data_IF_729212697507
#
_entry.id   IF_729212697507
#
_cell.length_a   1.000
_cell.length_b   1.000
_cell.length_c   1.000
_cell.angle_alpha   90.00
_cell.angle_beta   90.00
_cell.angle_gamma   90.00
#
_symmetry.space_group_name_H-M   'P 1'
#
loop_
_entity.id
_entity.type
_entity.pdbx_description
1 polymer ?
#
# COMPACT_ATOMS: atom_id res chain seq x y z
N UNK A 1 -9.58 -13.09 35.02
CA UNK A 1 -8.66 -12.33 33.53
C UNK A 1 -9.46 -11.17 33.75
N UNK A 2 -8.66 -10.24 34.25
CA UNK A 2 -9.00 -8.82 34.44
C UNK A 2 -10.53 -7.96 33.96
N UNK A 3 -11.10 -8.64 32.89
CA UNK A 3 -12.44 -7.86 32.32
C UNK A 3 -11.45 -7.17 30.96
N UNK A 4 -10.39 -6.87 30.75
CA UNK A 4 -9.89 -6.37 29.31
C UNK A 4 -10.29 -7.00 28.33
N UNK A 5 -10.52 -5.78 27.26
CA UNK A 5 -10.84 -6.40 26.20
C UNK A 5 -9.57 -6.11 25.39
N UNK A 6 -9.26 -7.21 24.90
CA UNK A 6 -7.97 -7.57 24.30
C UNK A 6 -8.24 -8.07 22.45
N UNK A 7 -7.40 -8.04 21.59
CA UNK A 7 -7.79 -8.20 20.10
C UNK A 7 -6.03 -9.11 19.71
N UNK A 8 -6.45 -10.20 19.07
CA UNK A 8 -5.40 -10.45 18.16
C UNK A 8 -4.79 -9.48 16.82
N UNK A 9 -3.59 -9.22 17.00
CA UNK A 9 -2.67 -8.36 15.86
C UNK A 9 -3.23 -8.78 14.71
N UNK A 10 -3.73 -7.88 13.82
CA UNK A 10 -3.86 -7.84 12.58
C UNK A 10 -2.75 -7.43 11.64
N UNK A 11 -1.64 -6.85 11.74
CA UNK A 11 -0.64 -5.92 10.91
C UNK A 11 0.16 -5.82 11.56
N UNK A 12 1.79 -4.99 11.16
CA UNK A 12 2.67 -4.43 12.30
C UNK A 12 3.00 -3.17 12.29
N UNK A 13 2.27 -2.02 11.41
CA UNK A 13 2.66 -0.69 11.13
C UNK A 13 2.37 -0.06 12.37
N UNK A 14 0.76 0.15 12.40
CA UNK A 14 0.40 0.68 13.84
C UNK A 14 0.90 0.27 15.01
N UNK A 15 0.98 -1.14 15.22
CA UNK A 15 2.05 -1.14 17.02
C UNK A 15 3.18 -0.54 16.76
N UNK A 16 4.08 -0.49 15.38
CA UNK A 16 5.54 -0.23 15.16
C UNK A 16 5.41 1.84 14.97
N UNK A 17 4.39 2.63 14.77
CA UNK A 17 4.03 3.62 14.65
C UNK A 17 3.96 4.40 16.21
N UNK A 18 3.08 3.32 17.15
CA UNK A 18 2.58 3.55 18.30
C UNK A 18 3.60 3.41 19.36
N UNK A 19 4.74 2.37 18.96
CA UNK A 19 5.58 2.43 19.66
C UNK A 19 6.74 3.60 19.68
N UNK A 20 6.82 4.07 17.96
CA UNK A 20 7.57 4.87 18.08
C UNK A 20 7.16 6.50 18.38
N UNK A 21 5.40 6.66 18.50
CA UNK A 21 4.95 7.97 19.59
C UNK A 21 5.34 7.49 21.14
N UNK A 22 5.26 6.17 21.83
CA UNK A 22 5.53 6.35 22.71
C UNK A 22 6.36 6.68 23.84
N UNK A 23 7.52 6.04 23.05
CA UNK A 23 8.78 5.79 23.35
C UNK A 23 9.64 7.43 23.19
N UNK A 24 8.95 8.42 22.22
CA UNK A 24 9.31 9.44 22.02
C UNK A 24 11.03 9.55 20.78
N UNK A 25 10.80 8.68 19.61
CA UNK A 25 11.61 8.44 18.98
C UNK A 25 11.55 9.27 17.96
N UNK A 26 10.46 10.41 18.39
CA UNK A 26 10.94 11.66 17.33
C UNK A 26 12.23 12.40 17.44
N UNK A 27 12.35 12.26 19.23
CA UNK A 27 13.70 12.96 19.80
C UNK A 27 14.98 12.65 19.09
N UNK A 28 15.20 10.78 18.66
CA UNK A 28 16.26 10.47 18.50
C UNK A 28 16.83 11.34 16.78
N UNK A 29 17.71 10.39 16.21
CA UNK A 29 18.31 11.18 14.45
C UNK A 29 17.64 10.47 14.04
N UNK A 30 16.78 11.12 12.94
CA UNK A 30 16.05 10.85 11.92
C UNK A 30 16.86 10.69 10.75
N UNK A 31 16.67 9.58 9.99
CA UNK A 31 15.22 8.87 9.76
C UNK A 31 15.11 7.59 10.79
N UNK A 32 14.47 7.13 11.44
CA UNK A 32 14.48 6.28 12.13
C UNK A 32 13.80 4.92 11.74
N UNK A 33 14.64 4.09 11.56
CA UNK A 33 14.59 2.81 11.03
C UNK A 33 14.44 1.97 11.74
N UNK A 34 13.64 1.30 11.69
CA UNK A 34 12.74 -0.22 12.44
C UNK A 34 11.95 -1.27 11.55
N UNK A 35 12.35 -2.54 12.21
CA UNK A 35 12.11 -3.84 11.80
C UNK A 35 11.29 -4.51 12.55
N UNK A 36 10.02 -5.36 12.03
CA UNK A 36 9.29 -6.55 12.80
C UNK A 36 9.14 -7.77 12.45
N UNK A 37 9.27 -8.85 13.12
CA UNK A 37 8.90 -10.26 12.68
C UNK A 37 8.05 -10.67 13.63
N UNK A 38 6.77 -11.25 13.43
CA UNK A 38 5.89 -11.30 14.15
C UNK A 38 4.87 -12.19 13.60
N UNK A 39 3.88 -12.92 14.42
CA UNK A 39 2.86 -13.66 13.88
C UNK A 39 1.69 -12.67 13.62
N UNK A 40 0.82 -12.46 12.93
CA UNK A 40 -0.07 -11.59 12.63
C UNK A 40 -1.49 -12.61 12.32
N UNK A 41 -3.01 -12.11 12.42
CA UNK A 41 -4.22 -12.83 13.03
C UNK A 41 -5.18 -12.05 12.23
N UNK A 42 -5.62 -12.36 10.63
CA UNK A 42 -6.81 -12.05 9.79
C UNK A 42 -7.60 -12.93 9.80
N UNK A 43 -8.81 -12.85 9.83
CA UNK A 43 -10.19 -13.59 9.90
C UNK A 43 -10.41 -13.35 8.31
N UNK A 44 -9.83 -14.18 7.39
CA UNK A 44 -9.86 -14.65 5.92
C UNK A 44 -10.48 -15.64 5.78
N UNK A 45 -10.98 -16.05 4.50
CA UNK A 45 -11.38 -17.06 3.71
C UNK A 45 -9.90 -18.14 3.76
N UNK A 46 -9.80 -19.30 4.18
CA UNK A 46 -8.36 -20.04 4.26
C UNK A 46 -8.72 -20.68 2.45
N UNK A 47 -7.52 -20.39 1.84
CA UNK A 47 -7.19 -21.14 0.75
C UNK A 47 -5.44 -21.03 0.95
N UNK A 48 -5.20 -21.94 -0.41
CA UNK A 48 -3.76 -22.13 -0.77
C UNK A 48 -3.23 -20.81 -0.33
N UNK A 49 -2.06 -20.50 -0.17
CA UNK A 49 -1.15 -19.59 0.51
C UNK A 49 -1.89 -18.32 1.00
N UNK A 50 -3.03 -18.76 1.98
CA UNK A 50 -3.83 -17.85 2.37
C UNK A 50 -4.21 -18.66 3.55
N UNK A 51 -3.80 -18.02 5.00
CA UNK A 51 -3.81 -19.13 6.27
C UNK A 51 -4.50 -17.50 7.11
N UNK A 52 -4.93 -17.55 8.51
CA UNK A 52 -5.81 -16.81 9.33
C UNK A 52 -4.48 -16.24 10.01
N UNK A 53 -3.53 -17.04 10.42
CA UNK A 53 -2.49 -16.68 11.40
C UNK A 53 -0.99 -17.16 10.45
N UNK A 54 -0.25 -16.22 9.90
CA UNK A 54 0.81 -15.94 9.36
C UNK A 54 2.09 -15.36 9.55
N UNK A 55 3.38 -15.73 9.82
CA UNK A 55 4.66 -14.37 9.92
C UNK A 55 4.63 -13.49 9.40
N UNK A 56 4.58 -12.27 9.78
CA UNK A 56 5.27 -11.88 8.75
C UNK A 56 6.86 -11.05 9.15
N UNK A 57 7.70 -10.47 8.29
CA UNK A 57 8.81 -9.63 8.27
C UNK A 57 8.21 -8.61 7.62
N UNK A 58 8.35 -7.01 8.72
CA UNK A 58 8.17 -5.95 7.79
C UNK A 58 9.45 -5.01 8.75
N UNK A 59 9.39 -3.82 7.39
CA UNK A 59 10.52 -2.67 7.90
C UNK A 59 9.25 -1.35 7.79
N UNK A 60 9.80 -0.54 8.68
CA UNK A 60 9.45 1.21 8.39
C UNK A 60 10.44 2.15 9.10
N UNK A 61 10.36 2.71 8.04
CA UNK A 61 11.08 4.21 7.84
C UNK A 61 10.52 5.05 8.58
N UNK A 62 11.30 6.13 9.57
CA UNK A 62 9.97 7.62 9.86
C UNK A 62 10.95 8.53 10.01
N UNK A 63 10.51 9.47 9.68
CA UNK A 63 11.22 11.02 10.10
C UNK A 63 11.68 11.53 8.94
N UNK A 64 12.02 11.15 7.62
CA UNK A 64 12.53 11.21 6.61
C UNK A 64 11.02 11.28 5.22
N UNK A 65 10.76 12.25 4.35
CA UNK A 65 9.79 12.13 3.36
C UNK A 65 10.88 12.12 2.23
N UNK A 66 11.92 11.62 1.99
CA UNK A 66 12.53 11.72 0.63
C UNK A 66 12.58 10.33 -0.08
N UNK A 67 12.82 11.06 -1.55
CA UNK A 67 12.44 9.48 -2.56
C UNK A 67 13.23 8.32 -1.76
N UNK A 68 14.21 8.97 -1.74
CA UNK A 68 15.85 7.74 -1.39
C UNK A 68 15.56 6.92 -0.30
N UNK A 69 14.52 7.77 0.83
CA UNK A 69 14.40 6.67 1.75
C UNK A 69 13.17 5.61 1.01
N UNK A 70 12.36 6.30 0.28
CA UNK A 70 11.46 4.63 -0.61
C UNK A 70 12.18 4.13 -1.18
N UNK A 71 13.36 4.51 -2.15
CA UNK A 71 14.38 3.43 -2.55
C UNK A 71 14.86 2.57 -2.12
N UNK A 72 15.25 3.06 -0.40
CA UNK A 72 16.02 2.04 0.54
C UNK A 72 14.96 1.38 0.59
N UNK A 73 13.97 1.13 0.90
CA UNK A 73 13.15 0.35 1.38
C UNK A 73 12.33 -0.58 0.37
N UNK A 74 12.48 -0.17 -0.63
CA UNK A 74 12.26 -1.25 -1.96
C UNK A 74 13.67 -2.28 -2.42
N UNK A 75 15.15 -1.61 -2.31
CA UNK A 75 16.20 -2.20 -2.72
C UNK A 75 16.54 -3.36 -1.26
N UNK A 76 16.39 -3.02 -0.39
CA UNK A 76 15.91 -4.34 0.60
C UNK A 76 14.72 -4.88 0.66
N UNK A 77 13.44 -4.83 0.05
CA UNK A 77 12.99 -5.74 0.40
C UNK A 77 13.35 -6.66 -1.71
N UNK A 78 14.03 -5.93 -2.37
CA UNK A 78 14.50 -6.73 -3.84
C UNK A 78 15.59 -7.61 -3.22
N UNK A 79 16.75 -7.15 -2.81
CA UNK A 79 17.52 -7.75 -2.24
C UNK A 79 18.02 -9.15 -1.10
N UNK A 80 16.56 -8.91 -0.48
CA UNK A 80 16.08 -10.02 0.53
C UNK A 80 15.20 -10.89 -0.34
N UNK A 81 14.37 -10.94 -0.97
CA UNK A 81 14.02 -12.05 -1.85
C UNK A 81 14.76 -12.43 -2.65
N UNK A 82 15.96 -11.40 -3.64
CA UNK A 82 16.79 -12.16 -4.20
C UNK A 82 17.45 -12.88 -3.43
N UNK A 83 18.01 -12.87 -2.35
CA UNK A 83 18.67 -13.71 -1.53
C UNK A 83 17.98 -14.84 -1.34
N UNK A 84 17.31 -15.06 -0.90
CA UNK A 84 15.83 -16.42 -0.71
C UNK A 84 15.91 -17.40 -2.27
N UNK A 85 16.65 -16.95 -3.26
CA UNK A 85 16.89 -17.85 -4.56
C UNK A 85 15.87 -17.32 -5.45
N UNK A 86 14.86 -16.42 -4.93
CA UNK A 86 14.07 -15.72 -6.38
C UNK A 86 14.05 -15.23 -7.49
N UNK A 87 13.69 -16.18 -8.66
CA UNK A 87 14.07 -15.11 -9.92
C UNK A 87 13.02 -14.69 -10.51
N UNK A 88 13.12 -13.91 -11.72
CA UNK A 88 12.38 -12.87 -12.38
C UNK A 88 11.41 -12.27 -11.47
N UNK A 89 12.11 -11.56 -10.81
CA UNK A 89 11.23 -10.13 -10.05
C UNK A 89 11.03 -9.68 -11.10
N UNK A 90 10.14 -8.39 -10.33
CA UNK A 90 9.64 -7.46 -11.37
C UNK A 90 9.03 -6.40 -10.65
N UNK A 91 9.87 -5.43 -10.28
CA UNK A 91 8.87 -3.98 -9.53
C UNK A 91 7.88 -3.69 -10.71
N UNK A 92 7.14 -3.41 -9.54
CA UNK A 92 5.96 -2.16 -9.93
C UNK A 92 6.05 -1.33 -9.26
N UNK A 93 5.11 -0.08 -9.43
CA UNK A 93 5.84 0.92 -8.41
C UNK A 93 4.18 1.97 -9.15
N UNK A 94 4.21 2.68 -8.22
CA UNK A 94 2.58 3.71 -8.40
C UNK A 94 2.76 4.64 -7.53
N UNK A 95 1.96 5.68 -7.65
CA UNK A 95 1.55 6.70 -6.82
C UNK A 95 -0.20 7.06 -6.73
N UNK A 96 -0.44 7.47 -5.92
CA UNK A 96 -1.72 7.29 -5.55
C UNK A 96 -2.00 9.42 -4.76
N UNK A 97 -1.08 9.95 -4.63
CA UNK A 97 -1.04 11.03 -4.53
C UNK A 97 -1.48 11.53 -3.35
N UNK A 98 -1.24 12.66 -2.51
CA UNK A 98 -1.14 13.23 -1.18
C UNK A 98 -2.58 13.98 -1.04
N UNK A 99 -2.95 14.53 0.14
CA UNK A 99 -4.06 15.26 0.35
C UNK A 99 -4.82 16.31 -0.63
N UNK A 100 -3.56 16.70 -1.60
CA UNK A 100 -3.88 17.82 -2.30
C UNK A 100 -4.37 17.36 -3.91
N UNK A 101 -3.61 16.20 -4.24
CA UNK A 101 -4.17 15.68 -5.29
C UNK A 101 -5.10 14.58 -5.27
N UNK A 102 -4.83 14.05 -4.76
CA UNK A 102 -5.68 12.62 -4.74
C UNK A 102 -7.20 12.98 -5.03
N UNK A 103 -7.78 13.75 -3.98
CA UNK A 103 -9.30 14.16 -4.08
C UNK A 103 -9.76 14.38 -5.47
N UNK A 104 -9.13 14.91 -6.15
CA UNK A 104 -9.47 15.41 -7.78
C UNK A 104 -9.22 13.81 -8.60
N UNK A 105 -8.03 12.97 -8.63
CA UNK A 105 -8.26 11.78 -8.80
C UNK A 105 -9.18 10.95 -8.82
N UNK A 106 -9.56 10.81 -7.26
CA UNK A 106 -10.62 10.10 -6.70
C UNK A 106 -12.03 10.49 -7.30
N UNK A 107 -12.22 11.86 -7.80
CA UNK A 107 -13.36 12.16 -8.20
C UNK A 107 -13.50 11.56 -10.04
N UNK A 108 -12.71 12.15 -10.59
CA UNK A 108 -11.83 11.76 -11.96
C UNK A 108 -12.65 9.57 -12.40
N UNK A 109 -11.86 9.30 -11.13
CA UNK A 109 -12.18 7.88 -11.15
C UNK A 109 -13.76 7.25 -10.76
N UNK A 110 -13.93 7.76 -9.93
CA UNK A 110 -15.77 7.76 -9.66
C UNK A 110 -16.44 8.15 -10.69
N UNK A 111 -16.50 9.22 -11.75
CA UNK A 111 -17.17 9.73 -13.02
C UNK A 111 -16.64 8.49 -14.03
N UNK A 112 -15.36 7.74 -14.32
CA UNK A 112 -15.27 6.72 -15.15
C UNK A 112 -15.89 5.85 -14.72
N UNK A 113 -15.85 5.58 -13.65
CA UNK A 113 -16.64 4.14 -13.42
C UNK A 113 -17.78 4.06 -13.05
N UNK A 114 -18.38 5.81 -12.63
CA UNK A 114 -20.26 5.53 -12.94
C UNK A 114 -20.47 5.42 -14.44
N UNK A 115 -19.24 5.60 -15.72
CA UNK A 115 -19.74 5.28 -17.06
C UNK A 115 -19.95 4.24 -16.96
N UNK A 116 -18.92 3.24 -16.52
CA UNK A 116 -18.78 2.16 -17.06
C UNK A 116 -19.48 0.79 -15.81
N UNK A 117 -20.66 1.00 -14.68
CA UNK A 117 -21.13 0.75 -14.17
C UNK A 117 -21.26 -0.82 -14.52
N UNK A 118 -22.26 -0.71 -15.31
CA UNK A 118 -22.98 -2.08 -16.41
C UNK A 118 -21.83 -3.23 -16.62
N UNK A 119 -20.34 -2.62 -16.74
CA UNK A 119 -19.39 -3.43 -16.67
C UNK A 119 -18.78 -4.17 -15.87
N UNK A 120 -18.81 -3.08 -14.33
CA UNK A 120 -18.14 -4.27 -13.42
C UNK A 120 -18.73 -4.62 -12.58
N UNK A 121 -18.12 -5.52 -11.90
CA UNK A 121 -18.85 -6.74 -11.36
C UNK A 121 -19.86 -6.27 -10.23
N UNK A 122 -20.79 -7.34 -10.30
CA UNK A 122 -21.67 -6.44 -8.79
C UNK A 122 -21.17 -6.26 -7.62
N UNK A 123 -20.25 -7.20 -6.68
CA UNK A 123 -20.09 -6.38 -5.47
C UNK A 123 -19.49 -5.14 -5.84
N UNK A 124 -18.20 -4.99 -6.87
CA UNK A 124 -18.42 -3.59 -7.24
C UNK A 124 -19.47 -2.44 -7.65
N UNK A 125 -20.20 -2.69 -8.37
CA UNK A 125 -21.50 -1.64 -8.66
C UNK A 125 -21.65 -1.49 -7.22
N UNK A 126 -22.24 -2.06 -6.07
CA UNK A 126 -22.74 -1.61 -4.64
C UNK A 126 -21.70 -0.54 -4.11
N UNK A 127 -20.26 -0.44 -4.53
CA UNK A 127 -19.32 0.07 -3.50
C UNK A 127 -18.40 1.05 -4.20
N UNK A 128 -18.16 1.21 -5.54
CA UNK A 128 -17.33 1.80 -6.31
C UNK A 128 -17.34 3.21 -5.61
N UNK A 129 -18.70 3.74 -5.47
CA UNK A 129 -18.99 5.03 -4.89
C UNK A 129 -18.38 5.74 -3.40
N UNK A 130 -18.27 4.40 -2.81
CA UNK A 130 -17.71 4.03 -1.23
C UNK A 130 -15.73 4.74 -1.20
N UNK A 131 -15.67 3.63 -2.00
CA UNK A 131 -13.96 3.54 -2.61
C UNK A 131 -13.98 3.00 -3.96
N UNK A 132 -13.76 3.82 -5.24
CA UNK A 132 -13.62 3.41 -6.73
C UNK A 132 -11.96 2.77 -6.58
N UNK A 133 -11.19 3.19 -5.87
CA UNK A 133 -9.81 2.41 -5.91
C UNK A 133 -9.71 0.51 -5.64
N UNK A 134 -11.16 0.21 -5.09
CA UNK A 134 -11.19 -1.43 -4.62
C UNK A 134 -11.83 -1.87 -6.46
N UNK A 135 -11.84 -1.27 -7.12
CA UNK A 135 -12.38 -1.87 -8.26
C UNK A 135 -10.87 -1.90 -9.76
N UNK A 136 -9.59 -1.64 -9.10
CA UNK A 136 -8.45 -1.70 -9.62
C UNK A 136 -8.17 -2.93 -9.59
N UNK A 137 -8.28 -3.21 -7.95
CA UNK A 137 -7.57 -4.06 -7.63
C UNK A 137 -8.52 -5.30 -7.63
N UNK A 138 -9.59 -5.63 -8.18
CA UNK A 138 -10.75 -6.47 -8.69
C UNK A 138 -9.57 -7.76 -9.74
N UNK A 139 -9.97 -8.68 -9.23
CA UNK A 139 -9.39 -9.90 -10.36
C UNK A 139 -10.17 -10.05 -11.19
N UNK A 140 -11.77 -10.13 -10.90
CA UNK A 140 -12.39 -10.50 -12.08
C UNK A 140 -12.31 -10.05 -13.56
N UNK A 141 -12.43 -10.19 -14.87
CA UNK A 141 -12.11 -10.86 -15.97
C UNK A 141 -12.82 -9.14 -16.14
N UNK A 142 -14.44 -9.03 -16.23
CA UNK A 142 -15.21 -7.25 -16.04
C UNK A 142 -14.59 -6.58 -15.47
N UNK A 143 -14.20 -6.52 -14.42
CA UNK A 143 -13.24 -5.28 -13.87
C UNK A 143 -11.79 -4.83 -14.27
N UNK A 144 -11.29 -6.06 -14.66
CA UNK A 144 -9.92 -6.32 -15.07
C UNK A 144 -9.72 -5.32 -16.72
N UNK A 145 -10.70 -5.33 -17.39
CA UNK A 145 -10.91 -4.99 -18.73
C UNK A 145 -11.06 -3.30 -18.48
N UNK A 146 -12.34 -2.74 -17.55
CA UNK A 146 -12.50 -0.89 -16.96
C UNK A 146 -11.15 -0.84 -16.42
N UNK A 147 -10.04 -1.23 -15.47
CA UNK A 147 -9.09 -1.19 -15.10
C UNK A 147 -7.80 -0.81 -15.77
N UNK A 148 -8.12 -1.69 -17.00
CA UNK A 148 -6.72 -1.35 -18.03
C UNK A 148 -7.38 0.31 -18.47
N UNK A 149 -8.01 0.41 -18.58
CA UNK A 149 -8.50 1.85 -19.56
C UNK A 149 -8.95 2.65 -18.33
N UNK A 150 -8.41 2.76 -17.79
CA UNK A 150 -8.78 3.61 -15.98
C UNK A 150 -8.06 4.55 -16.14
N UNK A 151 -8.26 6.40 -15.78
CA UNK A 151 -7.05 6.96 -15.44
C UNK A 151 -6.09 6.82 -14.36
N UNK A 152 -5.04 6.61 -14.82
CA UNK A 152 -3.64 6.49 -14.35
C UNK A 152 -3.56 7.50 -12.87
N UNK A 153 -3.71 7.11 -11.99
CA UNK A 153 -3.09 8.05 -10.89
C UNK A 153 -2.13 8.88 -10.80
N UNK A 154 -1.21 8.29 -11.53
CA UNK A 154 0.60 9.49 -11.98
C UNK A 154 0.30 10.86 -12.64
N UNK A 155 -0.82 10.33 -13.72
CA UNK A 155 -0.81 11.40 -14.91
C UNK A 155 -2.00 12.45 -14.03
N UNK A 156 -2.53 12.64 -12.87
CA UNK A 156 -2.80 13.44 -12.16
C UNK A 156 -1.86 13.89 -10.69
N UNK A 157 -1.16 13.34 -10.77
CA UNK A 157 0.16 13.86 -9.39
C UNK A 157 -0.02 15.53 -9.32
N UNK A 158 -0.05 16.38 -7.99
CA UNK A 158 0.47 17.62 -7.86
C UNK A 158 1.87 17.58 -8.13
N UNK A 159 2.51 18.81 -8.20
CA UNK A 159 3.85 18.95 -8.40
C UNK A 159 4.99 18.56 -7.71
N UNK A 160 4.72 18.84 -6.45
CA UNK A 160 5.16 17.98 -5.39
C UNK A 160 5.26 16.51 -5.44
N UNK A 161 4.36 15.58 -5.52
CA UNK A 161 4.06 14.66 -5.70
C UNK A 161 5.10 13.41 -7.09
N UNK A 162 4.68 14.27 -8.10
CA UNK A 162 5.40 14.34 -9.42
C UNK A 162 6.59 14.16 -9.20
N UNK A 163 7.32 15.21 -8.70
CA UNK A 163 9.02 14.97 -8.37
C UNK A 163 9.35 14.37 -7.16
N UNK A 164 8.40 13.85 -6.43
CA UNK A 164 8.94 12.96 -5.48
C UNK A 164 8.82 11.78 -6.52
N UNK A 165 8.07 11.07 -6.85
CA UNK A 165 7.60 10.18 -7.95
C UNK A 165 9.02 9.45 -8.89
N UNK A 166 9.05 10.67 -9.62
CA UNK A 166 10.11 10.96 -10.50
C UNK A 166 11.82 10.78 -9.62
N UNK A 167 11.86 11.44 -8.84
CA UNK A 167 13.30 11.33 -7.61
C UNK A 167 13.32 9.64 -7.45
N UNK A 168 12.63 9.26 -6.75
CA UNK A 168 12.11 7.77 -6.83
C UNK A 168 12.91 6.44 -7.82
N UNK A 169 12.03 7.13 -9.06
CA UNK A 169 12.01 6.37 -10.22
C UNK A 169 13.96 6.51 -10.62
N UNK A 170 14.33 7.24 -10.54
CA UNK A 170 15.57 8.33 -10.79
C UNK A 170 16.79 7.29 -10.09
N UNK A 171 16.36 6.70 -8.76
CA UNK A 171 16.94 6.36 -7.43
C UNK A 171 17.10 4.43 -8.26
N UNK A 172 16.01 4.53 -8.01
CA UNK A 172 16.03 2.69 -8.94
C UNK A 172 16.66 2.44 -9.96
N UNK A 173 16.71 3.21 -10.96
CA UNK A 173 17.29 3.11 -12.58
C UNK A 173 19.05 2.70 -11.84
#
# INVERSE_FOLDING_TARGET
LGGDSITLKPEGTAPVCRAYIQHGMANLPQPVRLFYENPHFRYERPQAGRVRQHHQFGVEIIGDPSPQVDAEVIELGWTYLSSLGLQGLTLKINSIGDSECRPAYMELLGTYLAEHESSICEDHQKRYKTNPLRVLDCKKRSCLSVSAEAPSSVDHLCDACREHFEGLRSTLD
#
